data_IF_384601366557
#
_entry.id   IF_384601366557
#
_cell.length_a   1.000
_cell.length_b   1.000
_cell.length_c   1.000
_cell.angle_alpha   90.00
_cell.angle_beta   90.00
_cell.angle_gamma   90.00
#
_symmetry.space_group_name_H-M   'P 1'
#
loop_
_entity.id
_entity.type
_entity.pdbx_description
1 polymer ?
#
# COMPACT_ATOMS: atom_id res chain seq x y z
N UNK A 1 6.20 19.33 6.98
CA UNK A 1 4.70 18.89 8.16
C UNK A 1 4.42 17.41 7.19
N UNK A 2 4.17 16.16 8.41
CA UNK A 2 3.52 15.24 7.99
C UNK A 2 2.75 15.14 8.67
N UNK A 3 1.76 13.82 8.46
CA UNK A 3 1.00 13.09 9.36
C UNK A 3 1.16 11.13 9.37
N UNK A 4 0.68 10.99 10.35
CA UNK A 4 1.15 9.49 11.06
C UNK A 4 -0.28 9.08 11.37
N UNK A 5 -0.16 7.83 10.73
CA UNK A 5 -2.05 7.39 11.26
C UNK A 5 -1.03 5.92 10.89
N UNK A 6 -2.20 4.63 12.23
CA UNK A 6 -2.04 3.43 12.03
C UNK A 6 -3.25 2.74 11.14
N UNK A 7 -2.87 2.01 10.21
CA UNK A 7 -4.13 1.83 9.51
C UNK A 7 -4.14 0.14 9.75
N UNK A 8 -5.33 -0.65 9.70
CA UNK A 8 -5.82 -1.82 9.88
C UNK A 8 -6.78 -2.09 8.83
N UNK A 9 -6.08 -3.32 7.80
CA UNK A 9 -6.84 -3.76 7.16
C UNK A 9 -7.19 -5.33 7.42
N UNK A 10 -8.72 -5.52 7.21
CA UNK A 10 -9.29 -6.85 7.02
C UNK A 10 -8.66 -7.70 5.93
N UNK A 11 -8.75 -8.89 6.04
CA UNK A 11 -8.16 -10.21 4.83
C UNK A 11 -9.28 -9.67 3.48
N UNK A 12 -8.32 -9.25 2.58
CA UNK A 12 -8.92 -8.77 1.30
C UNK A 12 -8.97 -7.16 0.97
N UNK A 13 -9.39 -6.89 2.19
CA UNK A 13 -9.05 -5.28 1.99
C UNK A 13 -8.13 -4.78 1.57
N UNK A 14 -8.33 -3.47 1.07
CA UNK A 14 -6.98 -2.82 0.27
C UNK A 14 -7.30 -1.00 -0.19
N UNK A 15 -6.75 -0.06 -0.12
CA UNK A 15 -7.32 1.17 -1.00
C UNK A 15 -7.26 1.33 -1.73
N UNK A 16 -7.81 2.57 -2.29
CA UNK A 16 -8.14 3.06 -3.86
C UNK A 16 -6.60 3.05 -4.18
N UNK A 17 -6.48 3.46 -5.59
CA UNK A 17 -5.44 3.43 -6.57
C UNK A 17 -5.07 4.98 -5.56
N UNK A 18 -3.81 5.53 -5.80
CA UNK A 18 -3.94 6.66 -4.74
C UNK A 18 -2.00 7.28 -5.26
N UNK A 19 -2.18 8.60 -4.81
CA UNK A 19 -0.92 9.52 -5.41
C UNK A 19 -0.58 10.13 -3.77
N UNK A 20 0.84 10.29 -3.43
CA UNK A 20 0.84 11.54 -2.68
C UNK A 20 1.92 12.14 -2.94
N UNK A 21 1.67 13.76 -3.20
CA UNK A 21 2.29 14.59 -3.82
C UNK A 21 3.83 14.56 -3.04
N UNK A 22 4.17 14.49 -1.31
CA UNK A 22 5.13 14.38 -1.33
C UNK A 22 5.70 12.93 -0.86
N UNK A 23 5.10 11.74 -1.28
CA UNK A 23 5.61 10.64 -0.84
C UNK A 23 4.79 9.85 0.76
N UNK A 24 5.34 8.99 0.76
CA UNK A 24 4.99 8.44 1.91
C UNK A 24 5.94 7.00 2.22
N UNK A 25 6.05 7.08 3.46
CA UNK A 25 6.64 5.82 4.63
C UNK A 25 5.98 4.93 4.81
N UNK A 26 5.63 3.78 4.50
CA UNK A 26 5.10 2.96 5.31
C UNK A 26 5.68 1.75 6.15
N UNK A 27 5.44 1.19 7.86
CA UNK A 27 6.37 0.47 8.26
C UNK A 27 5.16 -0.87 8.23
N UNK A 28 5.52 -1.47 8.06
CA UNK A 28 4.58 -2.62 8.15
C UNK A 28 4.87 -3.66 9.84
N UNK A 29 3.44 -3.68 10.29
CA UNK A 29 3.26 -3.40 12.12
C UNK A 29 2.99 -5.16 12.20
N UNK A 30 1.94 -5.80 11.80
CA UNK A 30 1.67 -6.97 11.69
C UNK A 30 0.62 -7.62 10.14
N UNK A 31 0.87 -8.64 10.55
CA UNK A 31 0.43 -9.55 9.16
C UNK A 31 0.92 -9.40 8.17
N UNK A 32 0.31 -9.72 7.09
CA UNK A 32 1.18 -9.63 5.43
C UNK A 32 -0.05 -9.31 4.66
N UNK A 33 0.84 -8.09 4.02
CA UNK A 33 0.47 -7.06 3.22
C UNK A 33 0.93 -6.98 1.58
N UNK A 34 0.39 -6.33 0.58
CA UNK A 34 0.51 -6.15 -0.70
C UNK A 34 0.76 -4.99 -1.20
N UNK A 35 1.71 -4.69 -1.85
CA UNK A 35 1.54 -3.28 -2.83
C UNK A 35 1.45 -3.14 -3.91
N UNK A 36 0.96 -2.46 -5.25
CA UNK A 36 0.81 -2.83 -5.93
C UNK A 36 0.74 -1.21 -6.82
N UNK A 37 1.67 -1.63 -7.87
CA UNK A 37 1.31 -0.66 -8.90
C UNK A 37 0.68 -0.75 -10.41
N UNK A 38 0.55 0.33 -11.14
CA UNK A 38 0.21 0.26 -12.59
C UNK A 38 0.47 -0.52 -13.56
N UNK A 39 1.94 -0.80 -13.34
CA UNK A 39 2.31 -1.71 -14.22
C UNK A 39 2.31 -3.50 -13.85
N UNK A 40 1.35 -3.82 -13.06
CA UNK A 40 1.16 -5.48 -12.78
C UNK A 40 1.80 -5.62 -11.74
N UNK A 41 2.84 -4.92 -11.11
CA UNK A 41 3.74 -5.63 -10.14
C UNK A 41 2.81 -5.15 -8.34
N UNK A 42 3.33 -6.64 -7.98
CA UNK A 42 2.16 -6.96 -6.40
C UNK A 42 3.66 -7.07 -5.50
N UNK A 43 4.26 -6.21 -4.81
CA UNK A 43 4.97 -6.76 -3.81
C UNK A 43 4.35 -7.25 -2.33
N UNK A 44 4.97 -8.34 -2.22
CA UNK A 44 4.76 -8.75 -0.58
C UNK A 44 5.38 -7.78 0.54
N UNK A 45 4.87 -8.03 1.43
CA UNK A 45 5.24 -6.80 2.87
C UNK A 45 4.88 -7.70 3.93
N UNK A 46 5.73 -7.73 5.13
CA UNK A 46 5.92 -9.10 6.19
C UNK A 46 6.15 -7.38 7.35
N UNK A 47 5.77 -8.13 8.89
CA UNK A 47 6.09 -7.01 10.12
C UNK A 47 7.73 -6.47 9.68
N UNK A 48 8.20 -5.49 9.73
CA UNK A 48 9.17 -4.99 10.21
C UNK A 48 9.90 -4.60 8.65
N UNK A 49 9.29 -5.30 7.65
CA UNK A 49 9.28 -4.15 6.51
C UNK A 49 9.28 -2.70 6.06
N UNK A 50 9.84 -2.32 5.50
CA UNK A 50 9.86 -0.86 5.24
C UNK A 50 9.16 -0.24 3.80
N UNK A 51 8.54 0.70 3.64
CA UNK A 51 8.21 0.38 2.31
C UNK A 51 8.41 2.52 1.97
N UNK A 52 8.92 2.62 1.08
CA UNK A 52 9.08 4.09 0.67
C UNK A 52 8.07 4.10 -0.82
N UNK A 53 7.05 4.95 -0.81
CA UNK A 53 6.13 5.49 -2.53
C UNK A 53 6.83 6.67 -2.46
N UNK A 54 7.38 6.95 -3.65
CA UNK A 54 7.88 8.45 -3.86
C UNK A 54 6.67 9.14 -4.00
N UNK A 55 6.67 10.52 -4.26
CA UNK A 55 6.37 11.60 -4.73
C UNK A 55 5.37 10.92 -6.24
N UNK A 56 4.18 11.11 -6.50
CA UNK A 56 3.53 10.99 -7.31
C UNK A 56 3.77 9.41 -8.18
N UNK A 57 4.29 8.83 -7.37
CA UNK A 57 4.05 7.23 -7.61
C UNK A 57 2.42 6.42 -6.90
N UNK A 58 2.20 6.09 -8.69
CA UNK A 58 0.30 5.71 -8.24
C UNK A 58 0.80 4.64 -7.43
N UNK A 59 -0.46 4.29 -6.58
CA UNK A 59 -0.08 2.58 -5.61
C UNK A 59 -1.38 2.89 -5.18
N UNK A 60 -1.54 1.04 -4.52
CA UNK A 60 -2.62 0.96 -3.66
C UNK A 60 -2.12 0.48 -2.64
N UNK A 61 -2.50 -0.19 -1.60
CA UNK A 61 -1.66 -1.33 -0.71
C UNK A 61 -3.15 -1.51 0.37
N UNK A 62 -2.72 -3.12 0.65
CA UNK A 62 -3.75 -4.21 1.87
C UNK A 62 -3.41 -5.22 2.28
N UNK A 63 -4.32 -5.52 2.87
CA UNK A 63 -4.62 -7.01 3.25
C UNK A 63 -3.66 -7.97 1.94
N UNK A 64 -3.40 -9.04 2.20
CA UNK A 64 -3.61 -10.27 1.71
C UNK A 64 -5.01 -11.24 1.77
N UNK A 65 -5.56 -11.98 0.77
CA UNK A 65 -7.03 -12.28 1.13
C UNK A 65 -6.74 -13.11 1.68
N UNK A 66 -5.71 -13.41 2.43
CA UNK A 66 -5.75 -14.47 3.62
C UNK A 66 -5.65 -14.20 5.72
N UNK A 67 -4.94 -12.90 5.27
CA UNK A 67 -4.38 -12.67 6.39
C UNK A 67 -5.06 -11.23 6.53
N UNK A 68 -5.27 -10.62 7.79
CA UNK A 68 -5.54 -8.96 7.99
C UNK A 68 -3.67 -8.74 7.95
N UNK A 69 -3.64 -7.02 8.03
CA UNK A 69 -2.31 -6.26 7.85
C UNK A 69 -2.54 -4.74 8.55
N UNK A 70 -1.69 -4.76 9.20
CA UNK A 70 -1.48 -3.31 9.45
C UNK A 70 -0.12 -2.59 9.47
N UNK A 71 -0.24 -1.34 9.50
CA UNK A 71 1.20 -0.33 9.30
C UNK A 71 0.67 0.75 9.73
N UNK A 72 1.75 1.67 9.75
CA UNK A 72 2.06 2.61 10.38
C UNK A 72 2.58 3.69 8.89
N UNK A 73 1.94 4.67 8.74
CA UNK A 73 2.35 5.62 7.67
C UNK A 73 2.13 6.87 7.87
N UNK A 74 3.93 7.27 7.88
CA UNK A 74 4.44 8.73 7.33
C UNK A 74 3.86 8.90 6.43
N UNK A 75 3.02 9.97 6.11
CA UNK A 75 2.93 10.77 5.09
C UNK A 75 3.06 12.52 5.14
N UNK A 76 4.23 12.54 3.80
CA UNK A 76 4.40 14.35 4.07
C UNK A 76 3.22 15.21 3.21
N UNK A 77 3.46 16.20 3.42
CA UNK A 77 2.57 16.85 3.06
C UNK A 77 3.12 17.97 2.22
N UNK A 78 2.45 18.44 1.37
CA UNK A 78 2.56 19.52 0.10
C UNK A 78 1.48 20.35 -0.39
N UNK A 79 1.36 21.62 -0.05
CA UNK A 79 0.59 22.62 -0.18
C UNK A 79 -0.88 22.06 0.81
N UNK A 80 -0.56 21.38 1.90
CA UNK A 80 -1.88 21.38 2.70
C UNK A 80 -2.34 20.15 2.03
N UNK A 81 -2.01 19.25 1.23
CA UNK A 81 -1.99 18.14 0.62
C UNK A 81 -0.81 16.82 1.06
N UNK A 82 -1.93 15.71 1.21
CA UNK A 82 -0.60 14.35 1.25
C UNK A 82 -1.37 13.28 0.61
N UNK A 83 -2.40 13.29 0.08
CA UNK A 83 -3.16 12.03 -1.23
C UNK A 83 -4.29 12.46 -2.02
N UNK A 84 -3.97 11.68 -2.94
CA UNK A 84 -5.15 12.29 -4.59
C UNK A 84 -5.30 11.09 -4.71
N UNK A 85 -6.81 10.96 -4.25
CA UNK A 85 -7.27 9.53 -4.47
C UNK A 85 -7.96 9.40 -5.82
N UNK A 86 -7.92 7.85 -6.55
CA UNK A 86 -8.04 7.61 -7.60
C UNK A 86 -9.06 6.29 -7.69
N UNK A 87 -9.30 5.89 -8.89
CA UNK A 87 -9.66 4.75 -9.12
C UNK A 87 -10.13 3.60 -7.74
N UNK A 88 -11.10 2.48 -7.86
CA UNK A 88 -10.94 1.72 -6.85
C UNK A 88 -9.85 0.39 -7.32
N UNK A 89 -9.65 -0.46 -6.87
CA UNK A 89 -8.50 -1.18 -7.29
C UNK A 89 -9.16 -2.71 -7.67
N UNK A 90 -9.97 -3.07 -8.79
CA UNK A 90 -10.00 -3.76 -9.84
C UNK A 90 -9.74 -5.93 -8.81
N UNK A 91 -10.33 -6.63 -9.03
CA UNK A 91 -10.49 -7.64 -8.49
C UNK A 91 -9.00 -8.30 -9.22
N UNK A 92 -8.87 -7.83 -10.65
CA UNK A 92 -8.28 -7.90 -11.38
C UNK A 92 -6.96 -7.69 -11.24
N UNK A 93 -7.03 -6.19 -10.71
CA UNK A 93 -5.85 -6.12 -10.18
C UNK A 93 -5.09 -6.16 -8.85
N UNK A 94 -5.89 -6.68 -8.03
CA UNK A 94 -5.37 -7.01 -6.66
C UNK A 94 -5.45 -8.74 -6.64
N UNK A 95 -4.12 -8.88 -6.98
CA UNK A 95 -3.72 -10.53 -7.51
C UNK A 95 -2.27 -10.72 -6.25
N UNK A 96 -2.92 -12.30 -5.60
CA UNK A 96 -2.16 -12.45 -4.42
C UNK A 96 -1.48 -13.29 -5.15
N UNK A 97 0.23 -13.10 -5.22
CA UNK A 97 0.95 -14.29 -6.02
C UNK A 97 0.93 -15.41 -4.83
N UNK A 98 0.76 -16.42 -5.54
CA UNK A 98 0.78 -18.14 -5.17
C UNK A 98 2.09 -18.60 -4.60
N UNK A 99 2.59 -19.59 -3.96
CA UNK A 99 3.85 -20.07 -3.65
C UNK A 99 4.52 -20.55 -4.52
N UNK A 100 5.84 -19.63 -4.69
CA UNK A 100 6.71 -20.14 -6.07
C UNK A 100 6.75 -18.95 -7.07
N UNK A 101 5.54 -17.97 -7.15
CA UNK A 101 5.19 -17.09 -7.74
C UNK A 101 6.15 -15.38 -7.95
N UNK A 102 6.73 -15.35 -8.76
CA UNK A 102 7.55 -13.58 -8.58
C UNK A 102 6.50 -12.35 -8.75
N UNK A 103 6.21 -11.79 -7.82
CA UNK A 103 5.65 -10.10 -7.91
C UNK A 103 6.68 -9.98 -8.83
N UNK A 104 5.30 -9.35 -10.22
CA UNK A 104 6.33 -8.48 -11.17
C UNK A 104 6.17 -7.01 -11.32
#
# INVERSE_FOLDING_TARGET
PYSVSIVTFEPGARTFWHTHPAGQRLFILTGEGLIGTPDGRIERVHPGDIVWCPPGLKHWHGATPKTAMSHMAFTNMKDGRNVTWMEEVSADDYHFPEAGEQAK
#
